data_IF_214425463723
#
_entry.id   IF_214425463723
#
_cell.length_a   1.000
_cell.length_b   1.000
_cell.length_c   1.000
_cell.angle_alpha   90.00
_cell.angle_beta   90.00
_cell.angle_gamma   90.00
#
_symmetry.space_group_name_H-M   'P 1'
#
loop_
_entity.id
_entity.type
_entity.pdbx_description
1 polymer ?
#
# COMPACT_ATOMS: atom_id res chain seq x y z
N UNK A 1 -9.55 90.84 14.38
CA UNK A 1 -8.62 90.15 14.12
C UNK A 1 -9.26 88.72 15.22
N UNK A 2 -9.42 87.69 14.60
CA UNK A 2 -10.01 86.66 14.85
C UNK A 2 -10.29 85.54 13.88
N UNK A 3 -9.46 84.41 14.22
CA UNK A 3 -8.70 83.77 12.58
C UNK A 3 -10.07 82.44 12.53
N UNK A 4 -10.78 82.24 11.84
CA UNK A 4 -11.61 81.17 11.30
C UNK A 4 -11.55 79.70 11.62
N UNK A 5 -11.48 78.96 12.63
CA UNK A 5 -11.08 77.86 12.81
C UNK A 5 -12.27 76.52 11.96
N UNK A 6 -11.83 76.38 11.19
CA UNK A 6 -12.61 74.76 9.97
C UNK A 6 -12.11 73.85 10.87
N UNK A 7 -13.17 73.28 10.92
CA UNK A 7 -13.70 71.64 11.37
C UNK A 7 -13.07 70.78 10.11
N UNK A 8 -11.73 70.38 9.66
CA UNK A 8 -11.72 69.49 9.18
C UNK A 8 -12.39 68.43 9.41
N UNK A 9 -13.21 67.61 9.21
CA UNK A 9 -13.90 66.38 9.49
C UNK A 9 -12.99 65.71 8.65
N UNK A 10 -11.74 64.59 9.64
CA UNK A 10 -11.22 63.84 8.70
C UNK A 10 -11.97 62.76 8.87
N UNK A 11 -12.03 61.93 7.70
CA UNK A 11 -12.91 60.87 7.61
C UNK A 11 -11.81 59.83 8.00
N UNK A 12 -12.25 59.01 8.92
CA UNK A 12 -11.01 58.10 9.12
C UNK A 12 -11.60 56.96 7.93
N UNK A 13 -10.63 56.58 6.98
CA UNK A 13 -10.40 56.04 6.09
C UNK A 13 -10.28 54.64 6.58
N UNK A 14 -10.85 53.47 7.37
CA UNK A 14 -11.33 52.20 7.37
C UNK A 14 -10.52 51.66 6.28
N UNK A 15 -8.95 51.17 6.44
CA UNK A 15 -8.51 50.51 5.29
C UNK A 15 -8.53 49.00 6.47
N UNK A 16 -9.00 48.17 5.90
CA UNK A 16 -9.53 47.20 5.84
C UNK A 16 -7.71 46.26 5.98
N UNK A 17 -7.71 45.32 7.14
CA UNK A 17 -6.67 44.39 7.15
C UNK A 17 -4.98 44.76 7.27
N UNK A 18 -5.17 44.89 8.63
CA UNK A 18 -3.49 44.48 9.46
C UNK A 18 -3.92 43.31 10.10
N UNK A 19 -3.97 42.26 9.64
CA UNK A 19 -3.76 40.83 10.29
C UNK A 19 -2.43 41.10 11.60
N UNK A 20 -2.79 41.42 12.35
CA UNK A 20 -1.66 42.01 14.08
C UNK A 20 -1.38 40.17 14.17
N UNK A 21 -0.59 39.80 13.21
CA UNK A 21 0.44 38.30 13.31
C UNK A 21 1.82 38.83 13.59
N UNK A 22 2.77 38.18 13.94
CA UNK A 22 4.10 38.41 14.05
C UNK A 22 4.31 37.61 13.11
N UNK A 23 5.18 38.58 11.61
CA UNK A 23 5.65 37.56 10.87
C UNK A 23 6.89 36.69 11.29
N UNK A 24 7.66 37.10 12.39
CA UNK A 24 9.06 36.72 12.60
C UNK A 24 8.79 35.38 13.48
N UNK A 25 7.56 34.98 14.24
CA UNK A 25 7.33 34.11 14.81
C UNK A 25 6.99 32.53 14.09
N UNK A 26 7.95 31.51 14.56
CA UNK A 26 7.87 30.38 13.94
C UNK A 26 7.75 29.23 15.27
N UNK A 27 6.76 28.74 15.14
CA UNK A 27 5.94 28.07 16.28
C UNK A 27 6.95 26.71 16.50
N UNK A 28 7.14 25.83 15.73
CA UNK A 28 7.13 24.89 15.22
C UNK A 28 8.87 24.28 14.49
N UNK A 29 9.79 25.66 14.36
CA UNK A 29 10.96 26.10 13.79
C UNK A 29 11.29 24.94 12.64
N UNK A 30 9.97 24.92 11.41
CA UNK A 30 10.26 24.72 9.93
C UNK A 30 10.57 25.47 8.92
N UNK A 31 10.76 26.26 9.37
CA UNK A 31 11.43 27.79 8.40
C UNK A 31 10.26 28.44 7.80
N UNK A 32 8.89 28.50 8.04
CA UNK A 32 7.71 29.21 7.74
C UNK A 32 7.20 29.62 8.90
N UNK A 33 6.52 31.03 8.89
CA UNK A 33 6.21 31.98 10.16
C UNK A 33 4.59 31.45 10.04
N UNK A 34 4.33 31.84 11.54
CA UNK A 34 3.04 31.12 11.79
C UNK A 34 1.93 31.85 10.96
N UNK A 35 2.18 32.70 11.06
CA UNK A 35 1.57 34.25 10.06
C UNK A 35 1.05 33.13 8.06
N UNK A 36 1.71 33.06 7.93
CA UNK A 36 2.25 32.65 6.48
C UNK A 36 1.38 31.38 6.21
N UNK A 37 1.57 30.35 7.34
CA UNK A 37 1.00 29.23 7.59
C UNK A 37 -0.34 29.48 7.19
N UNK A 38 -1.33 29.81 8.05
CA UNK A 38 -2.41 30.37 8.84
C UNK A 38 -3.33 30.99 7.62
N UNK A 39 -2.36 32.46 6.92
CA UNK A 39 -3.24 33.04 6.14
C UNK A 39 -2.80 32.43 4.64
N UNK A 40 -1.42 31.15 4.63
CA UNK A 40 -1.28 31.05 3.00
C UNK A 40 0.30 31.90 2.66
N UNK A 41 1.15 30.88 2.29
CA UNK A 41 1.76 31.32 1.20
C UNK A 41 2.60 30.47 0.05
N UNK A 42 3.31 30.92 -0.62
CA UNK A 42 3.80 29.96 -2.00
C UNK A 42 5.24 30.30 -2.06
N UNK A 43 5.67 29.14 -3.19
CA UNK A 43 7.23 29.18 -3.30
C UNK A 43 7.15 29.98 -4.45
N UNK A 44 8.25 31.08 -4.52
CA UNK A 44 8.67 31.82 -5.87
C UNK A 44 10.43 31.70 -5.35
N UNK A 45 10.61 31.45 -7.04
CA UNK A 45 12.39 31.17 -7.55
C UNK A 45 13.15 30.52 -6.12
N UNK A 46 12.89 29.41 -5.70
CA UNK A 46 12.54 28.42 -4.85
C UNK A 46 12.84 28.84 -3.20
N UNK A 47 11.91 30.30 -3.41
CA UNK A 47 12.39 31.19 -1.67
C UNK A 47 10.73 30.80 -1.38
N UNK A 48 10.22 30.54 0.21
CA UNK A 48 8.99 30.55 0.44
C UNK A 48 8.59 32.41 0.98
N UNK A 49 7.81 32.66 0.26
CA UNK A 49 7.07 34.22 0.41
C UNK A 49 5.59 33.58 0.71
N UNK A 50 4.77 34.94 1.04
CA UNK A 50 3.42 34.36 1.81
C UNK A 50 2.60 35.36 0.64
N UNK A 51 1.52 34.85 1.05
CA UNK A 51 0.55 34.75 -0.70
C UNK A 51 0.20 36.25 -0.61
N UNK A 52 0.14 36.73 -1.82
CA UNK A 52 -0.08 37.52 -2.46
C UNK A 52 -1.15 37.49 -3.48
N UNK A 53 -2.83 38.00 -3.16
CA UNK A 53 -3.67 37.97 -4.11
C UNK A 53 -3.49 38.61 -5.64
N UNK A 54 -3.18 39.34 -5.70
CA UNK A 54 -2.86 40.20 -6.50
C UNK A 54 -1.38 39.95 -7.66
N UNK A 55 -0.47 39.09 -6.98
CA UNK A 55 1.00 38.86 -7.96
C UNK A 55 0.72 37.28 -7.70
N UNK A 56 0.16 36.39 -7.16
CA UNK A 56 0.11 35.39 -7.42
C UNK A 56 -0.69 34.49 -7.59
N UNK A 57 -2.54 34.47 -7.69
CA UNK A 57 -2.82 34.04 -8.44
C UNK A 57 -3.15 34.42 -9.88
N UNK A 58 -2.62 35.35 -10.61
CA UNK A 58 -2.48 35.68 -11.74
C UNK A 58 -1.44 35.00 -12.71
N UNK A 59 -0.41 34.41 -12.04
CA UNK A 59 1.43 33.48 -12.09
C UNK A 59 0.93 32.04 -12.47
N UNK A 60 -0.29 31.62 -11.68
CA UNK A 60 -0.61 29.89 -11.98
C UNK A 60 0.21 29.60 -10.40
N UNK A 61 0.76 30.01 -9.02
CA UNK A 61 1.29 29.84 -8.15
C UNK A 61 0.23 28.58 -7.16
N UNK A 62 0.17 28.11 -6.74
CA UNK A 62 -0.09 27.35 -5.63
C UNK A 62 -0.24 28.09 -4.21
N UNK A 63 -1.46 28.49 -3.65
CA UNK A 63 -1.43 28.65 -2.30
C UNK A 63 -1.38 27.70 -1.17
N UNK A 64 -0.69 27.44 -0.35
CA UNK A 64 -0.02 26.47 0.72
C UNK A 64 -0.51 26.72 2.08
N UNK A 65 -1.12 26.68 2.82
CA UNK A 65 -1.70 26.22 4.18
C UNK A 65 -0.77 25.01 4.94
N UNK A 66 -0.43 24.88 6.44
CA UNK A 66 -0.04 24.32 7.03
C UNK A 66 -0.40 24.23 8.39
N UNK A 67 -0.02 23.65 9.54
CA UNK A 67 -0.29 23.71 10.94
C UNK A 67 0.80 24.28 11.44
N UNK A 68 0.43 25.46 12.18
CA UNK A 68 1.55 26.17 12.78
C UNK A 68 2.59 26.01 14.16
N UNK A 69 1.83 25.09 14.76
CA UNK A 69 2.28 23.98 15.46
C UNK A 69 2.80 22.63 15.30
N UNK A 70 3.19 22.32 13.93
CA UNK A 70 3.74 21.11 13.92
C UNK A 70 4.67 20.88 12.55
N UNK A 71 5.30 21.08 12.47
CA UNK A 71 6.89 21.32 11.27
C UNK A 71 6.27 19.63 10.58
N UNK A 72 5.91 18.66 10.64
CA UNK A 72 5.30 17.91 9.38
C UNK A 72 3.37 17.97 9.47
N UNK A 73 2.91 18.67 8.81
CA UNK A 73 1.62 18.84 8.80
C UNK A 73 0.96 17.62 8.81
N UNK A 74 1.30 17.08 7.98
CA UNK A 74 0.90 15.42 7.56
C UNK A 74 1.24 14.42 8.46
N UNK A 75 2.30 14.81 9.32
CA UNK A 75 2.74 13.67 10.08
C UNK A 75 3.75 12.55 9.46
N UNK A 76 3.67 12.77 8.40
CA UNK A 76 4.85 11.86 7.28
C UNK A 76 6.15 12.52 7.52
N UNK A 77 7.22 11.72 7.18
CA UNK A 77 9.04 11.94 7.30
C UNK A 77 9.23 13.58 6.98
N UNK A 78 8.46 14.38 6.22
CA UNK A 78 8.96 15.28 5.48
C UNK A 78 8.69 16.66 5.78
N UNK A 79 9.24 17.91 6.35
CA UNK A 79 8.74 19.26 7.36
C UNK A 79 7.79 19.80 5.77
N UNK A 80 6.49 20.71 6.05
CA UNK A 80 6.24 21.63 5.28
C UNK A 80 6.92 22.45 4.46
N UNK A 81 7.96 22.73 4.99
CA UNK A 81 9.25 23.58 4.41
C UNK A 81 9.65 22.75 2.84
N UNK A 82 10.32 21.48 3.34
CA UNK A 82 10.56 20.45 2.63
C UNK A 82 9.65 20.36 1.86
N UNK A 83 8.64 20.14 1.61
CA UNK A 83 7.74 19.26 0.61
C UNK A 83 7.41 20.75 -0.40
N UNK A 84 7.32 21.41 0.08
CA UNK A 84 6.86 22.84 -0.83
C UNK A 84 8.46 23.45 -1.35
N UNK A 85 9.27 23.06 -0.86
CA UNK A 85 10.68 23.48 -1.32
C UNK A 85 11.14 22.04 -2.51
N UNK A 86 10.66 21.36 -2.53
CA UNK A 86 10.86 19.89 -3.45
C UNK A 86 11.75 19.12 -2.60
N UNK A 87 12.23 19.41 -1.38
CA UNK A 87 14.01 18.44 -1.01
C UNK A 87 13.36 17.54 -0.38
N UNK A 88 12.63 16.80 -0.81
CA UNK A 88 12.13 15.52 -0.51
C UNK A 88 12.80 14.36 -1.73
N UNK A 89 12.84 13.03 -1.08
CA UNK A 89 12.72 12.02 -2.08
C UNK A 89 11.95 12.24 -3.55
N UNK A 90 12.60 12.71 -4.64
CA UNK A 90 11.82 12.62 -6.08
C UNK A 90 11.59 11.44 -6.28
N UNK A 91 11.23 10.49 -5.72
CA UNK A 91 10.56 9.30 -6.17
C UNK A 91 8.83 9.50 -5.61
N UNK A 92 8.71 10.42 -4.48
CA UNK A 92 7.39 11.08 -4.06
C UNK A 92 6.70 11.81 -5.44
N UNK A 93 5.07 11.17 -5.34
CA UNK A 93 4.93 11.86 -6.40
C UNK A 93 4.73 13.64 -6.17
N UNK A 94 3.98 14.15 -7.19
CA UNK A 94 4.00 16.08 -6.64
C UNK A 94 2.68 16.47 -6.24
N UNK A 95 1.57 15.70 -6.28
CA UNK A 95 0.88 15.83 -5.16
C UNK A 95 1.09 15.63 -3.56
N UNK A 96 1.99 14.56 -3.39
CA UNK A 96 2.70 14.78 -1.86
C UNK A 96 3.62 15.48 -1.43
N UNK A 97 3.93 16.86 -2.50
CA UNK A 97 4.67 18.36 -2.17
C UNK A 97 3.46 18.70 -1.54
N UNK A 98 2.62 18.60 -1.95
CA UNK A 98 1.31 20.04 -0.64
C UNK A 98 1.64 19.46 0.73
N UNK A 99 1.58 20.53 1.68
CA UNK A 99 1.76 19.90 3.02
C UNK A 99 0.69 19.46 3.65
N UNK A 100 -0.62 19.61 3.19
CA UNK A 100 -1.97 19.05 3.21
C UNK A 100 -1.94 17.52 2.88
N UNK A 101 -1.16 17.15 1.76
CA UNK A 101 -1.28 15.53 1.43
C UNK A 101 0.11 14.98 2.02
N UNK A 102 -0.58 13.83 2.78
CA UNK A 102 0.81 12.90 3.06
C UNK A 102 1.46 12.28 2.07
N UNK A 103 2.91 12.12 2.65
CA UNK A 103 4.16 11.41 1.55
C UNK A 103 3.95 9.91 2.42
N UNK A 104 3.49 9.02 1.70
CA UNK A 104 3.30 7.66 2.61
C UNK A 104 2.86 6.48 1.56
N UNK A 105 3.59 5.68 1.75
CA UNK A 105 3.31 4.09 0.89
C UNK A 105 2.57 3.55 1.46
N UNK A 106 1.66 2.86 0.56
CA UNK A 106 0.75 1.72 0.37
C UNK A 106 1.35 0.71 -0.54
N UNK A 107 2.19 -0.58 0.46
CA UNK A 107 1.88 -1.48 -0.68
C UNK A 107 1.03 -2.57 -0.31
N UNK A 108 0.51 -3.23 -1.65
CA UNK A 108 -0.64 -4.40 -1.98
C UNK A 108 0.40 -5.79 -2.32
N UNK A 109 -0.21 -6.45 -1.86
CA UNK A 109 0.60 -7.82 -3.00
C UNK A 109 -0.70 -8.52 -3.74
N UNK A 110 -0.37 -8.81 -4.69
CA UNK A 110 -0.91 -9.21 -6.05
C UNK A 110 -1.04 -10.57 -6.10
N UNK A 111 -1.73 -11.67 -5.88
CA UNK A 111 -1.29 -13.04 -6.78
C UNK A 111 -1.76 -13.49 -8.18
N UNK A 112 -0.64 -13.78 -9.18
CA UNK A 112 -1.20 -13.92 -10.35
C UNK A 112 -1.21 -15.27 -10.61
N UNK A 113 -0.52 -16.27 -9.95
CA UNK A 113 -0.35 -17.75 -10.03
C UNK A 113 -0.29 -18.43 -8.72
N UNK A 114 -1.19 -19.23 -8.67
CA UNK A 114 -1.08 -20.27 -7.79
C UNK A 114 -0.83 -22.01 -8.06
N UNK A 115 0.68 -22.54 -7.42
CA UNK A 115 0.47 -23.80 -7.65
C UNK A 115 0.63 -24.29 -6.77
N UNK A 116 -0.37 -25.62 -7.05
CA UNK A 116 -0.61 -26.79 -5.70
C UNK A 116 0.25 -28.16 -5.80
N UNK A 117 0.90 -28.35 -5.58
CA UNK A 117 2.14 -29.66 -5.73
C UNK A 117 1.68 -30.86 -4.73
N UNK A 118 1.55 -32.37 -5.05
CA UNK A 118 1.13 -33.43 -4.15
C UNK A 118 2.20 -33.74 -3.21
N UNK A 119 1.64 -34.05 -2.20
CA UNK A 119 2.92 -34.76 -1.18
C UNK A 119 3.09 -36.24 -1.23
N UNK A 120 3.05 -37.08 -2.30
CA UNK A 120 2.59 -38.28 -2.13
C UNK A 120 4.13 -39.00 -2.28
N UNK A 121 4.09 -40.09 -1.44
CA UNK A 121 5.56 -41.35 -2.11
C UNK A 121 4.66 -42.29 -2.94
N UNK A 122 5.14 -42.57 -4.11
CA UNK A 122 5.09 -43.47 -5.08
C UNK A 122 6.03 -44.51 -4.64
N UNK A 123 5.80 -45.66 -3.67
CA UNK A 123 6.66 -47.00 -3.53
C UNK A 123 6.40 -47.79 -5.05
N UNK A 124 6.98 -48.04 -5.64
CA UNK A 124 6.74 -49.02 -6.97
C UNK A 124 7.61 -50.32 -6.70
N UNK A 125 7.19 -51.07 -5.38
CA UNK A 125 7.72 -52.80 -5.47
C UNK A 125 6.79 -53.78 -6.63
N UNK A 126 7.72 -53.98 -7.28
CA UNK A 126 7.50 -55.19 -8.39
C UNK A 126 7.48 -54.46 -9.89
N UNK A 127 8.72 -54.87 -10.81
CA UNK A 127 8.78 -54.44 -12.01
C UNK A 127 7.57 -55.08 -13.15
N UNK A 128 6.53 -54.64 -12.74
CA UNK A 128 5.68 -55.16 -14.07
C UNK A 128 4.94 -53.74 -14.36
N UNK A 129 4.98 -53.20 -15.28
CA UNK A 129 4.88 -51.53 -16.45
C UNK A 129 3.07 -51.44 -16.47
N UNK A 130 2.40 -51.23 -15.69
CA UNK A 130 1.25 -50.68 -15.89
C UNK A 130 0.69 -48.95 -15.20
N UNK A 131 0.54 -48.23 -16.13
CA UNK A 131 -0.11 -47.10 -15.55
C UNK A 131 0.75 -46.05 -15.35
N UNK A 132 0.71 -44.90 -16.92
CA UNK A 132 1.73 -44.05 -16.06
C UNK A 132 0.73 -42.65 -15.11
N UNK A 133 1.46 -42.59 -13.50
CA UNK A 133 0.69 -42.32 -12.75
C UNK A 133 1.24 -40.70 -12.78
N UNK A 134 0.52 -39.86 -13.59
CA UNK A 134 0.23 -38.57 -13.61
C UNK A 134 0.86 -37.76 -12.07
N UNK A 135 1.89 -36.74 -12.33
CA UNK A 135 2.16 -35.93 -10.84
C UNK A 135 1.19 -34.74 -11.69
N UNK A 136 -0.31 -34.72 -10.92
CA UNK A 136 -1.13 -33.26 -11.38
C UNK A 136 -0.38 -31.98 -10.64
N UNK A 137 -0.24 -31.44 -11.47
CA UNK A 137 0.54 -30.14 -10.52
C UNK A 137 -0.72 -28.84 -10.97
N UNK A 138 -1.76 -28.54 -10.43
CA UNK A 138 -2.68 -27.64 -10.90
C UNK A 138 -1.81 -25.98 -10.83
N UNK A 139 -1.88 -25.35 -11.86
CA UNK A 139 -1.37 -24.00 -12.28
C UNK A 139 -2.50 -23.10 -12.47
N UNK A 140 -3.02 -22.35 -11.22
CA UNK A 140 -4.57 -21.27 -11.96
C UNK A 140 -3.38 -19.96 -12.11
N UNK A 141 -3.85 -19.53 -13.34
CA UNK A 141 -3.67 -18.33 -13.74
C UNK A 141 -5.19 -17.49 -13.49
N UNK A 142 -5.08 -16.17 -13.10
CA UNK A 142 -5.41 -15.16 -11.85
C UNK A 142 -6.05 -14.17 -12.40
N UNK A 143 -7.58 -13.85 -12.64
CA UNK A 143 -7.83 -12.42 -12.48
C UNK A 143 -7.83 -11.97 -11.01
N UNK A 144 -6.74 -10.62 -10.92
CA UNK A 144 -7.17 -10.05 -9.43
C UNK A 144 -7.80 -9.07 -9.14
N UNK A 145 -8.90 -9.45 -8.18
CA UNK A 145 -9.62 -8.45 -7.45
C UNK A 145 -9.15 -7.50 -7.09
N UNK A 146 -8.78 -6.49 -6.87
CA UNK A 146 -7.69 -5.38 -5.83
C UNK A 146 -9.28 -4.73 -5.15
N UNK A 147 -9.19 -5.25 -3.66
CA UNK A 147 -10.31 -4.22 -3.02
C UNK A 147 -9.77 -3.29 -1.93
N UNK A 148 -10.05 -2.64 -1.47
CA UNK A 148 -9.37 -1.96 -0.10
C UNK A 148 -10.74 -2.41 0.72
N UNK A 149 -10.06 -2.97 1.88
CA UNK A 149 -11.50 -4.34 2.61
C UNK A 149 -12.35 -2.98 3.08
N UNK A 150 -13.27 -2.75 2.11
CA UNK A 150 -14.24 -1.92 3.47
C UNK A 150 -15.44 -2.99 3.80
N UNK A 151 -15.53 -3.73 4.91
CA UNK A 151 -15.88 -4.85 5.72
C UNK A 151 -17.70 -4.43 5.71
N UNK A 152 -18.49 -4.73 4.74
CA UNK A 152 -19.67 -5.08 5.42
C UNK A 152 -20.18 -6.16 4.05
N UNK A 153 -20.87 -7.41 4.94
CA UNK A 153 -21.25 -8.58 4.17
C UNK A 153 -22.29 -8.20 2.94
N UNK A 154 -21.49 -7.91 1.56
CA UNK A 154 -22.54 -8.41 0.84
C UNK A 154 -21.80 -8.95 -0.51
N UNK A 155 -21.55 -10.48 -0.94
CA UNK A 155 -20.93 -10.68 -2.09
C UNK A 155 -21.98 -10.27 -3.50
N UNK A 156 -20.89 -9.62 -3.88
CA UNK A 156 -21.41 -9.20 -5.78
C UNK A 156 -20.23 -9.10 -6.31
N UNK A 157 -20.09 -9.69 -7.35
CA UNK A 157 -18.78 -10.11 -8.43
C UNK A 157 -19.18 -8.80 -8.96
N UNK A 158 -18.48 -7.76 -9.40
CA UNK A 158 -18.38 -6.98 -9.89
C UNK A 158 -16.76 -6.72 -10.32
N UNK A 159 -16.92 -5.99 -11.41
CA UNK A 159 -15.23 -5.55 -11.72
C UNK A 159 -15.20 -4.16 -10.98
N UNK A 160 -14.48 -4.23 -10.21
CA UNK A 160 -14.23 -3.29 -9.08
C UNK A 160 -13.43 -1.80 -9.65
N UNK A 161 -13.08 -1.17 -10.23
CA UNK A 161 -12.58 0.10 -10.67
C UNK A 161 -11.51 0.63 -9.99
N UNK A 162 -10.27 0.88 -10.18
CA UNK A 162 -9.06 1.02 -9.57
C UNK A 162 -9.04 2.83 -9.25
N UNK A 163 -10.27 2.86 -8.97
CA UNK A 163 -10.95 4.32 -7.66
C UNK A 163 -11.97 4.32 -7.21
N UNK A 164 -11.94 4.27 -6.07
CA UNK A 164 -13.36 4.46 -5.59
C UNK A 164 -14.02 5.78 -5.57
N UNK A 165 -15.36 5.72 -6.10
CA UNK A 165 -16.23 6.76 -5.97
C UNK A 165 -17.40 6.63 -4.66
N UNK A 166 -17.08 7.89 -4.04
CA UNK A 166 -17.24 8.02 -2.84
C UNK A 166 -18.53 7.35 -2.12
N UNK A 167 -18.83 6.57 -1.11
CA UNK A 167 -19.68 6.03 -0.17
C UNK A 167 -19.21 6.78 1.00
N UNK A 168 -19.96 7.08 1.90
CA UNK A 168 -19.62 6.83 3.36
C UNK A 168 -19.76 6.03 4.12
N UNK A 169 -18.98 5.58 4.65
CA UNK A 169 -18.85 4.40 6.15
C UNK A 169 -18.37 4.96 6.97
N UNK A 170 -18.98 4.53 8.34
CA UNK A 170 -18.30 4.79 9.81
C UNK A 170 -17.50 3.76 9.60
N UNK A 171 -16.44 3.82 10.76
CA UNK A 171 -15.39 2.46 10.68
C UNK A 171 -14.63 2.29 9.09
N UNK A 172 -13.36 2.83 8.78
CA UNK A 172 -12.84 2.50 7.09
C UNK A 172 -11.76 1.74 7.76
N UNK A 173 -11.22 0.05 7.99
CA UNK A 173 -10.04 -0.29 8.05
C UNK A 173 -9.37 -0.54 6.61
N UNK A 174 -7.75 0.21 6.48
CA UNK A 174 -7.55 0.21 5.59
C UNK A 174 -6.60 -0.43 5.02
N UNK A 175 -7.53 -2.18 5.01
CA UNK A 175 -6.64 -3.33 4.90
C UNK A 175 -6.47 -3.43 3.24
N UNK A 176 -4.89 -3.68 2.58
CA UNK A 176 -5.00 -4.78 1.52
C UNK A 176 -5.13 -6.23 1.36
N UNK A 177 -6.29 -6.36 0.21
CA UNK A 177 -6.58 -8.23 0.32
C UNK A 177 -6.62 -8.06 -1.36
N UNK A 178 -5.83 -9.31 -1.41
CA UNK A 178 -6.33 -9.63 -2.66
C UNK A 178 -6.47 -11.02 -2.82
N UNK A 179 -7.67 -11.35 -4.02
CA UNK A 179 -8.65 -12.67 -3.66
C UNK A 179 -8.14 -13.52 -4.83
N UNK A 180 -7.90 -15.05 -4.68
CA UNK A 180 -7.31 -15.77 -6.16
C UNK A 180 -8.58 -16.76 -5.96
N UNK A 181 -9.25 -16.72 -7.24
CA UNK A 181 -10.67 -17.34 -7.40
C UNK A 181 -9.79 -18.86 -8.71
N UNK A 182 -10.11 -19.93 -8.60
CA UNK A 182 -9.72 -20.95 -9.51
C UNK A 182 -10.90 -20.99 -10.39
N UNK A 183 -10.68 -20.24 -11.57
CA UNK A 183 -10.78 -20.62 -12.80
C UNK A 183 -10.08 -22.30 -13.53
N UNK A 184 -11.07 -22.89 -13.74
CA UNK A 184 -10.41 -24.26 -14.26
C UNK A 184 -10.49 -24.73 -15.72
N UNK A 185 -8.91 -24.27 -15.63
CA UNK A 185 -8.36 -24.78 -17.05
C UNK A 185 -7.39 -25.79 -17.30
N UNK A 186 -8.37 -26.78 -17.51
CA UNK A 186 -7.63 -28.34 -17.91
C UNK A 186 -6.86 -28.09 -18.84
N UNK A 187 -5.43 -28.10 -18.27
CA UNK A 187 -4.55 -28.22 -19.64
C UNK A 187 -4.77 -29.82 -20.35
N UNK A 188 -4.86 -30.19 -21.39
CA UNK A 188 -5.14 -31.06 -22.68
C UNK A 188 -5.14 -32.28 -21.51
N UNK A 189 -6.83 -32.28 -21.79
CA UNK A 189 -7.49 -33.76 -22.04
C UNK A 189 -7.31 -34.91 -23.02
N UNK A 190 -6.69 -35.75 -22.86
CA UNK A 190 -7.11 -36.83 -23.82
C UNK A 190 -8.35 -37.43 -23.14
N UNK A 191 -9.48 -37.16 -23.68
CA UNK A 191 -10.25 -37.73 -23.30
C UNK A 191 -11.06 -39.07 -22.61
N UNK A 192 -11.69 -38.80 -21.76
CA UNK A 192 -12.07 -40.22 -20.69
C UNK A 192 -11.82 -39.79 -19.27
N UNK A 193 -12.83 -39.34 -18.97
CA UNK A 193 -13.30 -39.46 -17.35
C UNK A 193 -13.42 -38.13 -16.40
N UNK A 194 -14.50 -37.78 -16.61
CA UNK A 194 -15.06 -36.93 -15.30
C UNK A 194 -14.98 -37.11 -14.09
N UNK A 195 -14.39 -36.00 -13.06
CA UNK A 195 -14.45 -36.20 -11.72
C UNK A 195 -13.81 -36.95 -10.67
N UNK A 196 -12.22 -37.00 -10.90
CA UNK A 196 -11.42 -37.83 -9.64
C UNK A 196 -11.09 -36.64 -8.94
N UNK A 197 -11.73 -36.95 -7.46
CA UNK A 197 -11.22 -35.96 -6.32
C UNK A 197 -9.65 -36.91 -6.18
N UNK A 198 -8.69 -35.98 -5.89
CA UNK A 198 -7.13 -36.02 -5.84
C UNK A 198 -6.83 -37.15 -4.29
N UNK A 199 -8.13 -37.56 -3.74
CA UNK A 199 -7.70 -38.11 -2.26
C UNK A 199 -8.19 -39.08 -2.42
N UNK A 200 -8.27 -39.94 -3.28
CA UNK A 200 -8.52 -41.55 -3.22
C UNK A 200 -7.65 -42.71 -3.78
N UNK A 201 -6.53 -42.39 -2.51
CA UNK A 201 -4.85 -43.24 -2.16
C UNK A 201 -5.03 -43.60 -1.34
N UNK A 202 -4.65 -44.67 -1.16
CA UNK A 202 -4.03 -45.31 0.23
C UNK A 202 -2.91 -45.20 0.72
N UNK A 203 -2.86 -44.43 1.83
CA UNK A 203 -1.06 -44.15 2.36
C UNK A 203 -0.76 -42.82 2.44
N UNK A 204 -2.29 -41.57 2.42
CA UNK A 204 -1.93 -40.10 2.45
C UNK A 204 -1.93 -39.82 3.95
N UNK A 205 -0.66 -38.99 4.40
CA UNK A 205 -0.74 -38.04 5.07
C UNK A 205 -1.80 -37.11 5.20
N UNK A 206 -3.06 -37.51 5.57
CA UNK A 206 -4.37 -36.11 5.33
C UNK A 206 -3.45 -35.05 6.39
N UNK A 207 -2.41 -34.48 7.04
CA UNK A 207 -2.20 -33.34 7.67
C UNK A 207 -1.31 -32.84 6.58
N UNK A 208 -0.71 -33.28 5.86
CA UNK A 208 0.11 -32.71 4.67
C UNK A 208 -0.19 -33.54 3.22
N UNK A 209 -0.81 -33.29 2.53
CA UNK A 209 -1.55 -33.67 1.45
C UNK A 209 -0.72 -32.76 0.43
N UNK A 210 -0.48 -31.41 0.45
CA UNK A 210 0.35 -30.94 -1.16
C UNK A 210 0.89 -29.60 -0.11
N UNK A 211 1.80 -28.90 -1.18
CA UNK A 211 2.40 -27.87 -0.61
C UNK A 211 1.92 -26.58 -1.99
N UNK A 212 1.73 -25.70 -1.63
CA UNK A 212 1.17 -24.14 -1.99
C UNK A 212 2.51 -23.48 -2.50
N UNK A 213 2.95 -23.05 -3.70
CA UNK A 213 3.53 -21.93 -4.28
C UNK A 213 2.47 -20.84 -4.79
N UNK A 214 2.93 -19.65 -4.37
CA UNK A 214 1.75 -18.32 -4.88
C UNK A 214 2.68 -17.44 -5.68
N UNK A 215 2.62 -17.14 -6.65
CA UNK A 215 3.31 -16.52 -7.69
C UNK A 215 2.66 -15.01 -7.41
N UNK A 216 3.67 -13.83 -6.60
CA UNK A 216 2.85 -12.61 -6.27
C UNK A 216 3.51 -11.56 -7.00
N UNK A 217 3.41 -10.58 -6.93
CA UNK A 217 3.75 -9.09 -7.21
C UNK A 217 3.08 -7.84 -6.57
N UNK A 218 4.34 -7.15 -5.90
CA UNK A 218 3.59 -6.02 -5.02
C UNK A 218 3.52 -4.43 -5.99
N UNK A 219 2.65 -3.91 -5.43
CA UNK A 219 2.40 -2.93 -6.02
C UNK A 219 2.30 -1.66 -5.22
N UNK A 220 2.92 -0.70 -5.26
CA UNK A 220 2.43 0.59 -4.49
C UNK A 220 1.82 1.38 -4.99
N UNK A 221 0.17 1.82 -4.02
CA UNK A 221 -0.43 2.78 -4.38
C UNK A 221 -0.34 3.96 -3.71
N UNK A 222 0.60 4.13 -2.99
CA UNK A 222 0.65 5.29 -2.06
C UNK A 222 1.37 7.06 -3.37
N UNK A 223 1.91 7.33 -2.32
CA UNK A 223 2.29 8.51 -2.84
C UNK A 223 3.90 8.92 -2.61
N UNK A 224 4.33 7.85 -1.54
CA UNK A 224 5.84 7.98 -1.39
C UNK A 224 6.67 6.67 -1.71
N UNK A 225 7.63 6.41 -2.17
CA UNK A 225 8.69 5.57 -2.15
C UNK A 225 8.65 4.86 -1.02
N UNK A 226 8.72 3.46 -1.22
CA UNK A 226 9.20 2.54 -0.12
C UNK A 226 10.42 2.06 -0.08
N UNK A 227 11.86 1.76 0.23
CA UNK A 227 13.06 0.77 -0.03
C UNK A 227 12.88 -0.30 0.95
N UNK A 228 13.23 -1.17 0.65
CA UNK A 228 13.57 -2.22 1.44
C UNK A 228 12.41 -3.04 1.93
N UNK A 229 11.70 -3.34 0.96
CA UNK A 229 10.00 -3.76 1.10
C UNK A 229 10.03 -5.38 1.42
N UNK A 230 9.41 -5.31 3.03
CA UNK A 230 9.35 -6.64 3.40
C UNK A 230 7.86 -6.58 3.83
N UNK A 231 6.59 -7.05 3.41
CA UNK A 231 5.23 -7.04 3.58
C UNK A 231 5.76 -8.48 4.17
N UNK A 232 4.68 -8.39 5.23
CA UNK A 232 3.88 -9.69 5.81
C UNK A 232 2.59 -10.07 5.49
N UNK A 233 2.28 -11.08 5.18
CA UNK A 233 0.98 -11.91 4.22
C UNK A 233 0.65 -12.89 5.31
N UNK A 234 -1.16 -12.80 5.29
CA UNK A 234 -1.96 -13.98 5.26
C UNK A 234 -2.45 -14.69 4.19
N UNK A 235 -2.30 -15.92 4.29
CA UNK A 235 -3.20 -16.63 3.31
C UNK A 235 -3.90 -17.40 3.91
N UNK A 236 -5.11 -17.19 3.20
CA UNK A 236 -6.46 -17.10 4.25
C UNK A 236 -7.56 -18.33 2.78
N UNK A 237 -7.91 -18.92 3.52
CA UNK A 237 -8.86 -19.58 2.63
C UNK A 237 -10.17 -19.49 2.66
N UNK A 238 -10.96 -18.64 1.39
CA UNK A 238 -12.31 -18.06 1.49
C UNK A 238 -11.97 -16.37 1.82
N UNK A 239 -13.01 -15.77 1.88
CA UNK A 239 -12.86 -14.54 1.83
C UNK A 239 -13.99 -13.85 3.36
N UNK A 240 -12.98 -12.46 4.64
CA UNK A 240 -13.46 -12.23 5.52
C UNK A 240 -12.78 -12.97 6.58
N UNK A 241 -13.41 -11.89 7.77
CA UNK A 241 -12.28 -12.21 8.51
C UNK A 241 -12.72 -12.99 9.50
N UNK A 242 -13.64 -14.38 9.20
CA UNK A 242 -14.13 -15.63 9.44
C UNK A 242 -13.56 -16.65 9.22
N UNK A 243 -12.78 -16.55 8.22
CA UNK A 243 -12.24 -17.54 7.07
C UNK A 243 -10.56 -17.96 7.58
N UNK A 244 -10.28 -19.05 7.49
CA UNK A 244 -9.32 -19.88 8.50
C UNK A 244 -7.59 -19.65 7.46
N UNK A 245 -6.68 -18.94 8.36
CA UNK A 245 -5.59 -18.52 8.14
C UNK A 245 -4.56 -19.96 7.86
N UNK A 246 -4.05 -19.83 6.70
CA UNK A 246 -3.32 -21.43 5.85
C UNK A 246 -2.14 -20.79 6.52
N UNK A 247 -1.09 -19.46 6.44
CA UNK A 247 -0.16 -19.42 6.85
C UNK A 247 0.04 -17.88 6.69
N UNK A 248 1.23 -17.48 7.62
CA UNK A 248 0.99 -16.05 7.52
C UNK A 248 2.91 -15.89 7.57
N UNK A 249 3.29 -15.57 6.30
CA UNK A 249 4.41 -15.03 5.74
C UNK A 249 5.37 -14.25 6.19
N UNK A 250 6.65 -13.52 6.43
CA UNK A 250 7.13 -12.15 6.23
C UNK A 250 8.11 -12.58 5.07
N UNK A 251 8.07 -11.24 4.37
CA UNK A 251 9.14 -11.50 3.23
C UNK A 251 10.63 -11.74 4.02
N UNK A 252 11.57 -12.18 3.34
CA UNK A 252 12.83 -12.78 3.31
C UNK A 252 13.35 -12.05 2.45
N UNK A 253 15.42 -12.27 2.50
CA UNK A 253 15.59 -11.84 1.32
C UNK A 253 15.94 -11.80 0.01
N UNK A 254 15.07 -13.06 -0.52
CA UNK A 254 14.75 -13.35 -1.68
C UNK A 254 13.61 -12.62 -1.85
N UNK A 255 12.94 -12.54 -1.18
CA UNK A 255 11.56 -11.82 -1.71
C UNK A 255 11.47 -10.28 -1.36
N UNK A 256 12.72 -9.68 -0.61
CA UNK A 256 12.69 -8.25 -0.50
C UNK A 256 12.87 -7.35 -1.77
N UNK A 257 11.62 -6.80 -1.91
CA UNK A 257 12.11 -5.33 -3.06
C UNK A 257 12.66 -4.27 -2.85
N UNK A 258 14.39 -4.36 -3.48
CA UNK A 258 15.00 -3.07 -2.77
C UNK A 258 14.09 -1.33 -3.08
N UNK A 259 13.16 -1.23 -4.08
CA UNK A 259 12.74 0.22 -3.79
C UNK A 259 10.95 -0.31 -4.87
N UNK A 260 10.32 0.11 -4.26
CA UNK A 260 9.06 0.43 -5.36
C UNK A 260 8.85 2.08 -5.36
N UNK A 261 8.58 2.54 -6.32
CA UNK A 261 8.21 3.82 -6.63
C UNK A 261 6.63 3.99 -6.79
N UNK A 262 5.43 5.61 -5.83
CA UNK A 262 4.52 5.11 -5.99
C UNK A 262 3.68 4.67 -7.71
N UNK A 263 3.28 3.99 -8.04
CA UNK A 263 2.07 3.03 -8.92
C UNK A 263 2.93 2.10 -9.50
N UNK A 264 4.27 2.18 -9.08
CA UNK A 264 5.17 0.66 -9.97
C UNK A 264 5.13 -0.78 -9.45
N UNK A 265 5.66 -1.64 -9.92
CA UNK A 265 4.92 -2.91 -9.26
C UNK A 265 6.21 -3.67 -9.16
N UNK A 266 6.47 -4.59 -8.69
CA UNK A 266 7.44 -5.22 -8.30
C UNK A 266 7.36 -7.34 -8.62
N UNK A 267 8.29 -7.88 -9.07
CA UNK A 267 9.05 -7.68 -10.45
C UNK A 267 7.81 -6.62 -11.42
N UNK A 268 8.88 -5.80 -12.36
CA UNK A 268 8.54 -5.08 -13.23
C UNK A 268 7.34 -5.41 -14.15
N UNK A 269 6.47 -5.62 -14.91
CA UNK A 269 5.15 -6.06 -15.65
C UNK A 269 5.97 -7.19 -16.58
N UNK A 270 6.87 -6.79 -17.22
CA UNK A 270 7.46 -7.67 -17.89
C UNK A 270 8.08 -8.78 -17.43
N UNK A 271 8.57 -8.49 -16.45
CA UNK A 271 9.03 -9.98 -15.38
C UNK A 271 7.86 -10.88 -14.54
N UNK A 272 8.54 -12.16 -14.68
CA UNK A 272 7.94 -12.91 -14.04
C UNK A 272 8.06 -12.45 -12.46
N UNK A 273 6.58 -12.83 -11.71
CA UNK A 273 6.31 -12.66 -10.63
C UNK A 273 7.46 -13.55 -9.15
N UNK A 274 7.52 -12.74 -8.53
CA UNK A 274 8.10 -13.98 -7.17
C UNK A 274 7.68 -14.78 -6.70
N UNK A 275 8.21 -15.77 -6.45
CA UNK A 275 7.26 -16.89 -5.81
C UNK A 275 7.79 -17.08 -4.14
N UNK A 276 6.28 -17.50 -3.49
CA UNK A 276 6.48 -17.43 -2.26
C UNK A 276 5.60 -19.26 -1.75
N UNK A 277 6.98 -19.64 -1.43
CA UNK A 277 6.43 -21.56 -1.02
C UNK A 277 6.82 -21.34 0.37
N UNK A 278 7.48 -21.07 1.07
CA UNK A 278 8.30 -20.97 2.15
C UNK A 278 7.64 -20.53 3.37
N UNK A 279 7.52 -20.83 4.58
CA UNK A 279 7.06 -20.29 5.91
C UNK A 279 8.23 -19.88 6.73
N UNK A 280 9.51 -20.77 6.48
CA UNK A 280 10.18 -19.82 7.68
C UNK A 280 11.41 -19.30 7.01
N UNK A 281 12.52 -18.63 8.27
CA UNK A 281 13.55 -17.68 7.64
C UNK A 281 14.38 -18.40 7.22
N UNK A 282 14.73 -19.50 6.88
CA UNK A 282 15.80 -20.04 6.19
C UNK A 282 15.44 -20.51 4.37
N UNK A 283 13.44 -20.60 4.47
CA UNK A 283 13.42 -21.14 3.36
C UNK A 283 13.00 -22.81 3.05
N UNK A 284 13.10 -23.57 4.14
CA UNK A 284 13.51 -25.13 3.95
C UNK A 284 12.06 -25.54 4.54
N UNK A 285 10.62 -24.62 4.79
CA UNK A 285 9.36 -25.20 5.44
C UNK A 285 8.70 -24.96 3.81
N UNK A 286 8.28 -25.49 3.69
CA UNK A 286 7.19 -25.44 2.41
C UNK A 286 5.89 -24.93 2.87
N UNK A 287 5.00 -24.44 2.64
CA UNK A 287 3.45 -24.48 2.94
C UNK A 287 2.90 -25.41 2.53
N UNK A 288 2.24 -26.03 3.59
CA UNK A 288 1.58 -27.29 3.90
C UNK A 288 0.43 -27.27 3.88
N UNK A 289 -0.45 -27.93 3.20
CA UNK A 289 -1.64 -27.50 3.42
C UNK A 289 -2.44 -29.48 3.44
N UNK A 290 -3.59 -29.27 4.79
CA UNK A 290 -3.99 -30.05 4.69
C UNK A 290 -5.10 -30.92 3.72
N UNK A 291 -5.81 -32.25 3.97
CA UNK A 291 -6.51 -32.52 3.16
C UNK A 291 -7.69 -31.98 2.89
N UNK A 292 -8.49 -31.06 3.87
CA UNK A 292 -9.63 -30.57 4.00
C UNK A 292 -9.48 -28.78 3.13
N UNK A 293 -8.11 -28.43 3.46
CA UNK A 293 -7.82 -27.31 2.74
C UNK A 293 -7.98 -27.47 0.94
N UNK A 294 -7.27 -29.01 0.58
CA UNK A 294 -6.83 -29.02 -0.73
C UNK A 294 -8.18 -29.12 -1.53
N UNK A 295 -9.29 -30.05 -0.71
CA UNK A 295 -10.52 -30.22 -0.87
C UNK A 295 -11.22 -28.97 -1.32
N UNK A 296 -10.83 -28.14 -0.33
CA UNK A 296 -11.99 -26.68 -0.60
C UNK A 296 -11.17 -25.81 -1.85
N UNK A 297 -9.48 -26.10 -2.07
CA UNK A 297 -9.59 -25.33 -3.18
C UNK A 297 -10.23 -25.61 -4.45
N UNK A 298 -9.88 -27.18 -4.30
CA UNK A 298 -10.60 -27.91 -5.71
C UNK A 298 -11.75 -27.55 -6.06
N UNK A 299 -12.87 -27.40 -4.99
CA UNK A 299 -14.05 -27.01 -4.96
C UNK A 299 -14.84 -25.20 -5.33
N UNK A 300 -13.81 -24.68 -5.54
CA UNK A 300 -13.61 -23.62 -6.28
C UNK A 300 -13.74 -22.58 -4.52
N UNK A 301 -13.91 -22.85 -3.48
CA UNK A 301 -13.12 -21.72 -2.43
C UNK A 301 -11.83 -21.40 -2.65
N UNK A 302 -12.02 -19.55 -2.66
CA UNK A 302 -11.05 -18.50 -3.26
C UNK A 302 -9.71 -18.72 -2.02
N UNK A 303 -8.69 -18.94 -2.51
CA UNK A 303 -7.42 -18.43 -1.79
C UNK A 303 -7.14 -16.84 -1.85
N UNK A 304 -7.18 -15.91 -0.06
CA UNK A 304 -7.12 -14.58 -0.04
C UNK A 304 -5.79 -14.28 0.33
N UNK A 305 -5.52 -13.10 -0.62
CA UNK A 305 -3.53 -13.03 0.78
C UNK A 305 -4.42 -11.25 0.93
N UNK A 306 -3.70 -11.32 2.33
CA UNK A 306 -4.70 -9.97 3.05
C UNK A 306 -2.68 -9.55 3.75
N UNK A 307 -2.51 -8.39 3.23
CA UNK A 307 -1.09 -7.78 3.67
C UNK A 307 -1.62 -6.97 5.10
N UNK A 308 -0.94 -8.03 5.89
CA UNK A 308 -1.06 -7.28 7.23
C UNK A 308 -0.61 -5.67 7.71
N UNK A 309 0.82 -6.00 7.52
CA UNK A 309 1.70 -4.63 7.34
C UNK A 309 3.00 -4.77 6.77
N UNK A 310 3.68 -3.48 6.02
CA UNK A 310 5.00 -3.78 5.31
C UNK A 310 5.54 -3.18 6.09
N UNK A 311 6.81 -3.64 6.47
CA UNK A 311 8.27 -2.57 6.71
C UNK A 311 8.90 -2.39 5.32
N UNK A 312 10.09 -0.99 5.56
CA UNK A 312 10.43 -0.36 4.61
C UNK A 312 10.95 0.95 5.38
N UNK A 313 11.64 1.30 4.23
CA UNK A 313 12.31 2.27 4.58
C UNK A 313 12.43 3.89 3.79
N UNK A 314 12.10 4.61 4.33
CA UNK A 314 11.99 6.57 3.63
C UNK A 314 13.52 6.54 3.32
N UNK A 315 13.56 7.80 2.66
CA UNK A 315 14.76 8.78 2.32
C UNK A 315 14.42 10.09 2.88
N UNK A 316 15.25 10.70 3.85
CA UNK A 316 14.85 12.63 3.99
C UNK A 316 16.74 12.97 3.42
N UNK A 317 16.66 13.81 3.55
CA UNK A 317 18.11 14.66 3.27
C UNK A 317 18.19 15.54 4.67
N UNK A 318 19.85 15.47 4.52
CA UNK A 318 20.56 16.54 5.14
C UNK A 318 20.47 18.39 4.89
N UNK A 319 20.71 19.07 6.01
CA UNK A 319 21.03 20.30 4.93
C UNK A 319 22.32 20.36 3.91
N UNK A 320 23.18 19.28 4.06
CA UNK A 320 24.42 19.13 3.07
C UNK A 320 23.58 17.85 1.85
N UNK A 321 22.04 18.04 1.56
CA UNK A 321 22.03 17.22 0.63
C UNK A 321 22.62 15.74 1.01
N UNK A 322 22.73 15.13 1.72
CA UNK A 322 23.05 13.91 1.74
C UNK A 322 21.81 13.18 2.85
N UNK A 323 21.60 11.81 1.49
CA UNK A 323 20.98 10.74 1.87
C UNK A 323 21.07 10.37 3.75
N UNK A 324 19.50 10.38 4.74
CA UNK A 324 19.64 9.38 5.56
C UNK A 324 18.50 8.40 5.36
N UNK A 325 18.63 6.87 6.11
CA UNK A 325 17.62 6.41 5.74
C UNK A 325 16.36 6.39 7.14
N UNK A 326 15.02 6.68 7.13
CA UNK A 326 14.36 6.14 8.60
C UNK A 326 13.57 4.81 8.06
N UNK A 327 12.67 4.46 9.05
CA UNK A 327 11.83 3.47 9.06
C UNK A 327 10.43 4.08 9.19
N UNK A 328 9.65 3.53 8.11
CA UNK A 328 8.17 3.94 7.88
C UNK A 328 7.44 3.54 9.21
N UNK A 329 7.27 2.22 9.69
CA UNK A 329 6.59 1.80 10.64
C UNK A 329 6.85 2.67 12.32
N UNK A 330 7.69 3.26 12.12
CA UNK A 330 7.73 4.51 13.18
C UNK A 330 6.85 5.81 12.65
N UNK A 331 6.46 6.07 11.86
CA UNK A 331 5.55 7.44 11.70
C UNK A 331 4.46 6.78 11.48
N UNK A 332 4.15 5.47 10.74
CA UNK A 332 2.77 4.96 10.76
C UNK A 332 1.82 4.87 11.39
N UNK A 333 2.29 5.19 13.16
CA UNK A 333 2.05 4.53 14.47
C UNK A 333 1.74 5.68 15.02
N UNK A 334 2.10 6.52 14.47
CA UNK A 334 1.71 8.33 15.32
C UNK A 334 0.28 8.95 14.52
N UNK A 335 -0.21 8.18 13.40
CA UNK A 335 -1.29 8.75 12.52
C UNK A 335 -2.65 7.93 13.46
N UNK A 336 -2.44 6.88 14.43
CA UNK A 336 -3.70 6.45 14.92
C UNK A 336 -3.98 6.90 16.32
N UNK A 337 -3.79 7.95 16.59
CA UNK A 337 -3.39 8.59 17.79
C UNK A 337 -4.65 9.87 17.96
N UNK A 338 -5.67 9.79 17.03
CA UNK A 338 -6.29 11.34 16.31
C UNK A 338 -7.42 10.98 16.45
N UNK A 339 -8.26 9.80 16.67
CA UNK A 339 -9.48 9.48 16.57
C UNK A 339 -10.37 8.38 17.27
N UNK A 340 -10.37 8.64 18.35
CA UNK A 340 -10.99 7.86 19.74
C UNK A 340 -12.17 9.17 20.58
#
# INVERSE_FOLDING_TARGET
MEKNTEIKNIKQQSSCLDNDCDHALDSDDDGISDCWEINGYTVEKGLIVPWDDKKHKTGKFIKYKSDPYNNHTTGDPYSDAEKVLGKIDQGVLPEAHHPLVAAYPKIGVMMNKMILSNNFNVTNEEGRSVGQQKSNTISVSTSSINTEATTVGASVSAEISLFPSLSVSANISHEWSSTVSSEHSSSNRSSEEQGHAWTHSLGINTSEVAYLNGNVKYLNVGTAPIYEVCPTLNFVLGIGGLSNTIATIIAKSNTTANVILPGAIFPDKVQNSIVWNTIDDFNSQPIKLNYEQVEALQTGVPLQIQTIQTSGLYKTYTADMLATNGEWLSKMRTYYGWYL
#
